data_IF_778576336659
#
_entry.id   IF_778576336659
#
_cell.length_a   1.000
_cell.length_b   1.000
_cell.length_c   1.000
_cell.angle_alpha   90.00
_cell.angle_beta   90.00
_cell.angle_gamma   90.00
#
_symmetry.space_group_name_H-M   'P 1'
#
loop_
_entity.id
_entity.type
_entity.pdbx_description
1 polymer ?
#
# COMPACT_ATOMS: atom_id res chain seq x y z
N UNK A 1 13.10 -65.18 43.67
CA UNK A 1 11.94 -64.53 42.58
C UNK A 1 12.05 -63.15 42.92
N UNK A 2 13.57 -62.19 43.17
CA UNK A 2 12.93 -60.43 43.38
C UNK A 2 13.97 -60.17 42.55
N UNK A 3 15.17 -60.45 41.69
CA UNK A 3 15.44 -60.05 41.08
C UNK A 3 14.82 -58.90 39.45
N UNK A 4 13.56 -59.63 39.34
CA UNK A 4 12.88 -59.07 37.84
C UNK A 4 12.48 -57.49 38.34
N UNK A 5 11.84 -57.28 39.47
CA UNK A 5 10.95 -56.09 39.17
C UNK A 5 11.53 -54.83 39.55
N UNK A 6 13.37 -54.59 39.46
CA UNK A 6 14.01 -53.72 39.21
C UNK A 6 14.66 -53.10 37.68
N UNK A 7 13.98 -54.46 37.21
CA UNK A 7 14.65 -53.88 35.68
C UNK A 7 13.72 -53.31 34.95
N UNK A 8 12.53 -53.32 35.46
CA UNK A 8 11.02 -52.67 34.71
C UNK A 8 11.40 -51.13 34.77
N UNK A 9 11.79 -50.77 35.86
CA UNK A 9 12.19 -48.96 36.01
C UNK A 9 12.96 -48.43 35.56
N UNK A 10 14.46 -49.19 35.13
CA UNK A 10 15.36 -48.49 34.77
C UNK A 10 14.64 -48.64 33.29
N UNK A 11 14.20 -49.60 32.47
CA UNK A 11 13.66 -49.66 31.36
C UNK A 11 12.57 -48.80 30.72
N UNK A 12 12.09 -47.92 32.23
CA UNK A 12 10.73 -46.72 31.59
C UNK A 12 11.36 -45.39 31.57
N UNK A 13 12.66 -45.25 32.39
CA UNK A 13 13.30 -44.16 32.61
C UNK A 13 14.21 -43.84 31.38
N UNK A 14 14.71 -45.11 30.58
CA UNK A 14 15.44 -45.30 29.50
C UNK A 14 14.71 -45.05 28.19
N UNK A 15 13.35 -45.23 28.18
CA UNK A 15 12.23 -44.97 27.32
C UNK A 15 11.96 -43.28 27.34
N UNK A 16 11.82 -42.80 28.06
CA UNK A 16 11.56 -41.37 28.53
C UNK A 16 12.77 -40.53 27.82
N UNK A 17 14.20 -40.77 27.87
CA UNK A 17 15.27 -40.20 28.01
C UNK A 17 15.52 -40.28 26.65
N UNK A 18 14.94 -41.33 25.66
CA UNK A 18 15.02 -41.67 24.16
C UNK A 18 13.98 -40.37 23.76
N UNK A 19 12.68 -40.60 24.30
CA UNK A 19 12.17 -39.24 23.70
C UNK A 19 12.75 -37.99 23.72
N UNK A 20 13.52 -37.47 24.62
CA UNK A 20 14.04 -36.79 24.81
C UNK A 20 15.40 -35.88 23.80
N UNK A 21 15.48 -36.93 23.28
CA UNK A 21 16.52 -37.40 22.87
C UNK A 21 16.16 -37.97 21.07
N UNK A 22 14.90 -37.60 20.53
CA UNK A 22 14.58 -37.30 19.64
C UNK A 22 14.39 -36.40 18.13
N UNK A 23 15.63 -36.33 17.56
CA UNK A 23 16.25 -35.39 17.01
C UNK A 23 14.79 -34.67 15.90
N UNK A 24 13.80 -35.15 15.65
CA UNK A 24 12.36 -35.03 15.09
C UNK A 24 12.06 -33.46 15.78
N UNK A 25 12.12 -33.09 17.41
CA UNK A 25 11.85 -32.09 18.17
C UNK A 25 12.65 -30.66 17.34
N UNK A 26 13.70 -31.13 17.86
CA UNK A 26 15.00 -30.09 17.19
C UNK A 26 14.62 -29.41 16.14
N UNK A 27 14.23 -29.64 15.16
CA UNK A 27 14.19 -28.98 13.90
C UNK A 27 12.77 -27.93 13.70
N UNK A 28 11.79 -28.73 14.73
CA UNK A 28 10.39 -27.56 14.63
C UNK A 28 11.23 -26.52 15.64
N UNK A 29 12.00 -26.23 16.56
CA UNK A 29 12.53 -25.84 17.60
C UNK A 29 13.24 -24.86 16.55
N UNK A 30 13.91 -25.23 15.75
CA UNK A 30 14.89 -24.56 14.62
C UNK A 30 13.85 -23.75 13.53
N UNK A 31 12.84 -24.38 13.37
CA UNK A 31 12.02 -23.28 12.53
C UNK A 31 11.23 -22.37 13.25
N UNK A 32 10.48 -22.44 14.41
CA UNK A 32 10.29 -21.55 15.18
C UNK A 32 10.94 -20.68 15.75
N UNK A 33 11.81 -20.84 15.68
CA UNK A 33 13.19 -19.49 15.51
C UNK A 33 13.09 -18.83 14.06
N UNK A 34 13.56 -19.57 13.33
CA UNK A 34 13.61 -18.94 12.04
C UNK A 34 12.76 -18.58 11.49
N UNK A 35 10.92 -18.90 11.73
CA UNK A 35 9.61 -18.44 11.00
C UNK A 35 9.05 -16.95 11.24
N UNK A 36 9.36 -16.74 12.04
CA UNK A 36 9.15 -15.05 12.50
C UNK A 36 10.01 -13.72 11.75
N UNK A 37 11.33 -14.45 11.55
CA UNK A 37 11.82 -13.54 10.31
C UNK A 37 11.63 -13.51 9.25
N UNK A 38 11.19 -14.66 8.56
CA UNK A 38 10.75 -15.05 7.59
C UNK A 38 9.59 -14.38 7.22
N UNK A 39 8.25 -14.43 8.34
CA UNK A 39 7.02 -14.05 8.17
C UNK A 39 7.42 -12.08 7.62
N UNK A 40 8.01 -11.70 8.63
CA UNK A 40 8.79 -10.37 8.49
C UNK A 40 9.36 -9.87 7.40
N UNK A 41 10.29 -10.92 6.75
CA UNK A 41 10.49 -10.71 5.31
C UNK A 41 9.31 -10.24 4.34
N UNK A 42 8.34 -11.51 4.60
CA UNK A 42 7.32 -11.64 3.45
C UNK A 42 6.50 -10.44 3.76
N UNK A 43 6.05 -10.48 4.81
CA UNK A 43 5.45 -9.12 5.58
C UNK A 43 5.86 -8.08 4.65
N UNK A 44 7.00 -7.15 4.84
CA UNK A 44 7.35 -6.21 4.83
C UNK A 44 7.68 -6.34 2.86
N UNK A 45 7.82 -6.98 2.09
CA UNK A 45 7.55 -7.50 0.70
C UNK A 45 6.30 -7.41 0.50
N UNK A 46 5.49 -8.00 0.55
CA UNK A 46 3.88 -7.58 0.21
C UNK A 46 3.41 -6.59 0.54
N UNK A 47 3.60 -5.80 1.77
CA UNK A 47 3.77 -4.40 1.93
C UNK A 47 3.78 -3.18 0.68
N UNK A 48 5.48 -3.45 0.47
CA UNK A 48 6.05 -3.15 -0.41
C UNK A 48 5.67 -2.97 -1.73
N UNK A 49 5.00 -4.00 -1.99
CA UNK A 49 4.27 -4.22 -3.15
C UNK A 49 3.08 -3.69 -3.72
N UNK A 50 2.26 -3.87 -2.42
CA UNK A 50 1.01 -3.04 -2.19
C UNK A 50 1.34 -1.56 -2.57
N UNK A 51 1.87 -1.01 -1.78
CA UNK A 51 2.22 0.89 -1.74
C UNK A 51 2.72 0.75 -3.15
N UNK A 52 3.69 0.15 -3.75
CA UNK A 52 3.95 0.13 -4.96
C UNK A 52 2.83 0.39 -6.20
N UNK A 53 1.93 -1.08 -5.96
CA UNK A 53 0.78 -1.31 -6.69
C UNK A 53 0.01 0.01 -6.74
N UNK A 54 -0.49 0.96 -5.61
CA UNK A 54 -0.88 2.17 -5.36
C UNK A 54 -0.40 3.29 -5.64
N UNK A 55 1.09 3.11 -5.80
CA UNK A 55 1.17 4.36 -5.97
C UNK A 55 1.14 4.51 -7.38
N UNK A 56 1.86 3.69 -8.57
CA UNK A 56 1.45 3.26 -9.81
C UNK A 56 0.32 3.46 -10.43
N UNK A 57 -1.14 3.39 -9.50
CA UNK A 57 -2.09 3.46 -10.08
C UNK A 57 -2.43 4.94 -10.03
N UNK A 58 -1.87 5.82 -8.40
CA UNK A 58 -2.04 6.82 -8.87
C UNK A 58 -1.76 7.87 -9.63
N UNK A 59 -0.14 7.77 -10.29
CA UNK A 59 0.66 8.15 -10.63
C UNK A 59 -0.50 8.61 -12.14
N UNK A 60 -0.50 6.76 -12.47
CA UNK A 60 -1.58 7.06 -13.97
C UNK A 60 -2.79 7.65 -13.83
N UNK A 61 -3.82 7.55 -12.84
CA UNK A 61 -5.32 8.67 -12.65
C UNK A 61 -4.54 9.80 -12.76
N UNK A 62 -3.29 10.66 -12.03
CA UNK A 62 -3.18 11.59 -12.06
C UNK A 62 -2.57 12.45 -13.23
N UNK A 63 -2.05 11.55 -14.35
CA UNK A 63 -1.45 11.51 -15.69
C UNK A 63 -3.21 11.75 -16.40
N UNK A 64 -3.83 10.61 -16.50
CA UNK A 64 -5.00 10.70 -17.03
C UNK A 64 -6.31 12.00 -16.67
N UNK A 65 -5.96 12.83 -15.63
CA UNK A 65 -6.82 13.60 -15.13
C UNK A 65 -5.69 14.54 -15.83
N UNK A 66 -4.89 15.16 -15.65
CA UNK A 66 -3.24 15.99 -16.25
C UNK A 66 -3.82 16.12 -17.65
N UNK A 67 -3.77 15.09 -18.43
CA UNK A 67 -4.39 15.00 -20.13
C UNK A 67 -5.72 15.84 -20.18
N UNK A 68 -6.58 14.93 -19.82
CA UNK A 68 -8.02 16.01 -20.09
C UNK A 68 -7.62 17.10 -19.55
N UNK A 69 -7.37 17.86 -18.23
CA UNK A 69 -7.17 19.33 -18.28
C UNK A 69 -6.70 19.87 -19.54
N UNK A 70 -5.79 19.16 -19.51
CA UNK A 70 -4.90 20.31 -20.76
C UNK A 70 -5.60 20.72 -22.08
N UNK A 71 -6.33 20.09 -22.34
CA UNK A 71 -7.44 20.64 -23.41
C UNK A 71 -8.95 20.83 -22.82
N UNK A 72 -9.46 20.76 -21.85
CA UNK A 72 -10.36 21.38 -21.29
C UNK A 72 -10.65 22.65 -20.48
N UNK A 73 -11.55 23.55 -21.10
CA UNK A 73 -11.85 24.73 -20.23
C UNK A 73 -11.86 24.84 -19.09
N UNK A 74 -11.36 25.86 -18.71
CA UNK A 74 -10.90 26.78 -17.29
C UNK A 74 -12.24 26.73 -16.56
N UNK A 75 -13.13 25.64 -15.76
CA UNK A 75 -14.08 26.10 -15.39
C UNK A 75 -14.65 24.65 -14.28
N UNK A 76 -15.48 24.55 -13.02
CA UNK A 76 -15.65 24.28 -12.00
C UNK A 76 -16.19 22.57 -12.47
N UNK A 77 -17.26 22.89 -13.66
CA UNK A 77 -17.38 21.35 -14.47
C UNK A 77 -16.35 20.69 -14.89
N UNK A 78 -15.55 21.05 -15.64
CA UNK A 78 -14.55 20.32 -16.08
C UNK A 78 -13.62 19.97 -14.82
N UNK A 79 -12.64 20.81 -13.60
CA UNK A 79 -12.15 20.31 -12.66
C UNK A 79 -13.20 19.15 -12.04
N UNK A 80 -14.44 18.97 -11.72
CA UNK A 80 -15.11 17.83 -11.05
C UNK A 80 -14.85 16.80 -11.81
N UNK A 81 -15.12 16.92 -13.40
CA UNK A 81 -14.90 15.44 -14.05
C UNK A 81 -13.10 15.27 -14.32
N UNK A 82 -12.53 15.70 -13.96
CA UNK A 82 -11.14 15.90 -13.79
C UNK A 82 -10.78 15.01 -12.69
N UNK A 83 -11.36 15.56 -11.49
CA UNK A 83 -11.34 14.88 -10.03
C UNK A 83 -11.88 13.23 -10.00
N UNK A 84 -13.09 13.28 -10.89
CA UNK A 84 -13.72 12.04 -10.99
C UNK A 84 -12.63 11.03 -12.07
N UNK A 85 -12.40 11.44 -12.82
CA UNK A 85 -11.09 10.88 -13.78
C UNK A 85 -10.44 10.18 -12.81
N UNK A 86 -9.32 10.90 -11.77
CA UNK A 86 -8.74 10.48 -10.87
C UNK A 86 -9.10 9.73 -9.69
N UNK A 87 -10.23 9.79 -9.69
CA UNK A 87 -10.42 8.38 -8.23
C UNK A 87 -11.36 7.36 -9.35
N UNK A 88 -12.25 7.70 -9.99
CA UNK A 88 -13.39 6.46 -10.36
C UNK A 88 -12.73 6.51 -11.90
N UNK A 89 -12.05 6.94 -12.58
CA UNK A 89 -11.47 6.69 -13.83
C UNK A 89 -12.43 6.80 -15.04
N UNK A 90 -13.14 7.85 -14.71
CA UNK A 90 -14.69 7.83 -15.68
C UNK A 90 -15.17 9.51 -15.09
N UNK A 91 -15.65 9.76 -15.92
CA UNK A 91 -16.21 11.57 -15.72
C UNK A 91 -17.53 11.69 -14.47
N UNK A 92 -18.05 10.68 -15.26
CA UNK A 92 -19.33 10.55 -13.94
C UNK A 92 -19.29 10.89 -12.82
N UNK A 93 -17.94 10.30 -12.39
CA UNK A 93 -17.78 10.15 -10.75
C UNK A 93 -18.24 8.52 -10.05
N UNK A 94 -18.53 7.38 -11.25
CA UNK A 94 -19.19 6.10 -10.74
C UNK A 94 -18.56 5.10 -10.69
N UNK A 95 -19.24 4.22 -10.07
CA UNK A 95 -18.59 3.08 -9.07
C UNK A 95 -17.64 3.31 -8.20
N UNK A 96 -16.56 2.11 -7.77
CA UNK A 96 -15.92 2.13 -6.70
C UNK A 96 -14.37 2.98 -7.22
N UNK A 97 -14.13 3.85 -6.03
CA UNK A 97 -12.60 4.38 -6.56
C UNK A 97 -11.49 3.57 -6.70
N UNK A 98 -10.91 3.73 -7.49
CA UNK A 98 -9.66 2.80 -8.38
C UNK A 98 -8.44 2.57 -6.99
N UNK A 99 -8.55 3.16 -5.62
CA UNK A 99 -7.77 2.27 -4.95
C UNK A 99 -8.44 2.66 -3.70
N UNK A 100 -8.71 2.21 -2.68
CA UNK A 100 -9.80 1.96 -1.59
C UNK A 100 -9.02 3.19 -0.85
N UNK A 101 -10.19 4.27 -0.22
CA UNK A 101 -10.29 5.32 0.40
C UNK A 101 -9.61 6.57 -0.35
N UNK A 102 -9.68 6.40 -1.31
CA UNK A 102 -9.68 7.95 -2.39
C UNK A 102 -10.67 8.73 -2.69
N UNK A 103 -10.50 9.70 -2.35
CA UNK A 103 -11.72 10.61 -2.20
C UNK A 103 -11.29 11.41 -3.42
N UNK A 104 -12.45 12.20 -4.30
CA UNK A 104 -12.28 13.58 -4.79
C UNK A 104 -11.33 14.88 -3.83
N UNK A 105 -11.48 15.12 -2.35
CA UNK A 105 -10.59 15.55 -1.76
C UNK A 105 -9.31 15.53 -1.80
N UNK A 106 -8.71 14.48 -1.85
CA UNK A 106 -7.68 14.26 -2.44
C UNK A 106 -6.95 14.73 -3.68
N UNK A 107 -7.70 14.86 -4.71
CA UNK A 107 -7.37 15.17 -5.73
C UNK A 107 -7.14 16.89 -5.67
N UNK A 108 -5.81 17.38 -5.71
CA UNK A 108 -5.72 18.90 -5.90
C UNK A 108 -5.16 19.16 -7.69
N UNK A 109 -5.95 19.85 -8.10
CA UNK A 109 -5.91 20.63 -9.51
C UNK A 109 -4.81 22.50 -9.13
N UNK A 110 -3.76 22.56 -9.62
CA UNK A 110 -3.22 23.73 -9.61
C UNK A 110 -3.01 24.00 -11.28
N UNK A 111 -3.00 25.40 -11.08
CA UNK A 111 -2.92 25.93 -13.08
C UNK A 111 -2.14 27.05 -12.50
N UNK A 112 -0.73 27.26 -13.39
CA UNK A 112 0.14 28.47 -13.15
C UNK A 112 0.14 28.82 -14.43
N UNK A 113 1.22 30.40 -14.49
CA UNK A 113 1.38 31.01 -15.48
C UNK A 113 0.38 31.33 -16.48
N UNK A 114 0.59 32.40 -17.49
CA UNK A 114 -0.34 32.47 -18.42
C UNK A 114 -1.62 33.58 -17.62
N UNK A 115 -2.65 33.49 -17.81
CA UNK A 115 -3.90 34.08 -17.27
C UNK A 115 -4.95 33.24 -16.54
N UNK A 116 -5.64 33.47 -16.03
CA UNK A 116 -6.31 32.36 -15.11
C UNK A 116 -7.24 31.49 -16.15
N UNK A 117 -8.13 32.05 -17.34
CA UNK A 117 -9.00 31.53 -18.01
C UNK A 117 -8.11 30.28 -18.69
N UNK A 118 -6.52 30.95 -19.20
CA UNK A 118 -5.87 30.09 -20.10
C UNK A 118 -4.14 30.11 -19.35
N UNK A 119 -4.41 29.07 -18.52
CA UNK A 119 -2.70 28.88 -17.62
C UNK A 119 -1.91 28.29 -19.12
N UNK A 120 -0.91 28.53 -18.69
CA UNK A 120 0.67 27.38 -19.55
C UNK A 120 0.51 26.01 -19.28
N UNK A 121 0.18 25.39 -17.64
CA UNK A 121 0.62 24.32 -17.47
C UNK A 121 -0.77 24.14 -16.03
N UNK A 122 -1.13 22.90 -16.08
CA UNK A 122 -1.96 21.96 -15.65
C UNK A 122 -1.10 21.35 -14.49
N UNK A 123 -1.45 21.28 -13.49
CA UNK A 123 -1.03 20.04 -12.22
C UNK A 123 -2.11 19.39 -11.69
N UNK A 124 -2.10 17.84 -11.62
CA UNK A 124 -2.74 17.48 -10.52
C UNK A 124 -2.15 16.14 -9.77
N UNK A 125 -2.19 16.93 -8.82
CA UNK A 125 -1.55 16.04 -7.57
C UNK A 125 -2.33 15.15 -6.36
N UNK A 126 -2.07 14.12 -5.84
CA UNK A 126 -2.83 13.28 -4.77
C UNK A 126 -2.39 14.10 -3.44
N UNK A 127 -3.35 14.35 -2.78
CA UNK A 127 -2.76 15.09 -1.26
C UNK A 127 -3.73 14.52 -0.44
N UNK A 128 -2.60 14.12 0.97
CA UNK A 128 -3.75 13.72 2.45
C UNK A 128 -4.42 12.38 1.69
N UNK A 129 -3.83 11.42 0.94
CA UNK A 129 -3.98 10.10 0.54
C UNK A 129 -3.02 9.52 1.31
N UNK A 130 -3.29 8.27 2.27
CA UNK A 130 -2.05 7.69 3.17
C UNK A 130 -2.31 5.94 2.88
N UNK A 131 -0.92 5.42 2.54
CA UNK A 131 -1.22 4.11 2.46
C UNK A 131 -1.49 3.70 3.65
N UNK A 132 -2.32 2.33 3.49
CA UNK A 132 -3.29 2.12 4.69
C UNK A 132 -2.77 0.38 4.93
N UNK A 133 -1.56 -0.11 5.23
CA UNK A 133 -0.47 -0.77 5.64
C UNK A 133 -1.41 -2.36 5.86
N UNK A 134 -1.52 -3.99 6.02
CA UNK A 134 -2.60 -4.65 6.40
C UNK A 134 -1.60 -5.08 7.55
N UNK A 135 -0.14 -5.03 7.07
CA UNK A 135 0.82 -5.33 8.26
C UNK A 135 1.57 -4.01 8.47
N UNK A 136 0.86 -3.77 9.39
CA UNK A 136 1.94 -2.69 9.95
C UNK A 136 2.93 -3.16 11.25
N UNK A 137 4.09 -2.90 10.98
CA UNK A 137 5.01 -3.77 11.60
C UNK A 137 5.39 -2.18 12.63
N UNK A 138 5.26 -1.31 12.54
CA UNK A 138 5.56 -0.02 13.40
C UNK A 138 4.09 -0.01 14.41
N UNK A 139 3.15 -0.41 13.98
CA UNK A 139 2.05 -0.67 15.62
C UNK A 139 2.26 -1.90 15.70
N UNK A 140 2.64 -3.29 15.44
CA UNK A 140 2.98 -3.85 16.09
C UNK A 140 3.91 -4.48 17.07
N UNK A 141 4.87 -3.99 16.65
CA UNK A 141 6.08 -3.49 17.99
C UNK A 141 6.03 -2.47 18.53
N UNK A 142 5.08 -1.13 18.43
CA UNK A 142 5.06 -0.01 18.88
C UNK A 142 5.95 0.95 18.77
N UNK A 143 6.80 1.11 17.75
CA UNK A 143 7.59 1.84 17.05
C UNK A 143 7.19 2.49 15.81
N UNK A 144 6.74 3.79 15.91
CA UNK A 144 6.28 4.82 14.99
C UNK A 144 7.05 5.00 13.61
N UNK A 145 8.70 4.78 14.15
CA UNK A 145 9.12 4.91 12.83
C UNK A 145 9.30 4.44 11.41
N UNK A 146 8.55 2.74 12.27
CA UNK A 146 8.82 1.70 11.46
C UNK A 146 7.29 1.32 10.40
N UNK A 147 6.08 2.52 11.10
CA UNK A 147 4.98 2.35 10.72
C UNK A 147 5.04 2.83 8.97
N UNK A 148 4.13 2.15 8.01
CA UNK A 148 4.11 1.88 6.69
C UNK A 148 2.99 2.94 6.42
N UNK A 149 2.47 3.62 7.43
CA UNK A 149 1.46 4.63 7.06
C UNK A 149 1.82 6.07 6.44
N UNK A 150 2.50 5.68 4.89
CA UNK A 150 3.39 6.92 4.85
C UNK A 150 2.12 7.70 3.82
N UNK A 151 2.27 8.68 3.69
CA UNK A 151 1.58 9.37 2.27
C UNK A 151 1.88 9.20 1.09
N UNK A 152 1.00 8.81 0.40
CA UNK A 152 1.28 8.75 -1.48
C UNK A 152 0.64 10.24 -2.15
N UNK A 153 1.79 10.65 -2.86
CA UNK A 153 2.21 11.65 -3.54
C UNK A 153 2.26 12.14 -4.77
N UNK A 154 1.60 11.61 -6.02
CA UNK A 154 2.17 11.33 -6.98
C UNK A 154 1.33 12.67 -7.83
N UNK A 155 2.21 13.22 -8.97
CA UNK A 155 1.74 14.71 -8.96
C UNK A 155 1.98 14.75 -10.77
N UNK A 156 1.09 14.85 -11.34
CA UNK A 156 1.58 15.04 -13.30
C UNK A 156 1.31 16.60 -13.81
N UNK A 157 1.99 16.96 -14.28
CA UNK A 157 2.15 18.14 -14.77
C UNK A 157 1.99 18.18 -16.53
N UNK A 158 1.34 18.72 -16.80
CA UNK A 158 1.29 18.90 -18.43
C UNK A 158 1.10 20.56 -19.03
N UNK A 159 1.36 20.58 -20.15
CA UNK A 159 1.38 22.44 -20.63
C UNK A 159 -0.08 21.90 -21.46
N UNK A 160 -0.69 23.30 -20.87
CA UNK A 160 -2.08 23.81 -21.30
C UNK A 160 -2.52 24.16 -22.93
N UNK A 161 -3.46 23.72 -23.67
CA UNK A 161 -2.76 23.65 -25.07
C UNK A 161 -4.51 24.39 -25.95
N UNK A 162 -5.64 24.89 -24.83
CA UNK A 162 -6.43 26.22 -25.44
C UNK A 162 -5.70 27.05 -25.72
N UNK A 163 -6.09 27.79 -26.92
CA UNK A 163 -5.52 28.77 -27.57
C UNK A 163 -6.66 30.81 -27.00
N UNK A 164 -7.63 30.04 -26.72
CA UNK A 164 -9.23 31.20 -26.86
C UNK A 164 -10.08 30.60 -25.65
N UNK A 165 -10.23 31.62 -24.69
CA UNK A 165 -11.48 31.05 -23.67
C UNK A 165 -12.46 30.78 -24.02
N UNK A 166 -13.27 29.69 -23.42
CA UNK A 166 -14.52 29.58 -23.69
C UNK A 166 -15.44 30.92 -23.86
N UNK A 167 -16.60 30.63 -24.81
CA UNK A 167 -17.26 31.57 -25.40
C UNK A 167 -18.45 31.44 -24.43
#
# INVERSE_FOLDING_TARGET
MRRDRMKRHVKMFDKLSRFAREESGVQLVELAIVLPVFLMLFGAAAEFGRYFYEYTTLDKATRAASRYLATAAVNGTEDTRARNIAVYGNMDGTGTPIVSGLTTANVVITRAGGVPTLPQTVTVQIYGFKHQPVFDLGKLINVSSLSLNIDVKPSSTMRYLLTQPPV
#
